data_IF_112788058499
#
_entry.id   IF_112788058499
#
_cell.length_a   1.000
_cell.length_b   1.000
_cell.length_c   1.000
_cell.angle_alpha   90.00
_cell.angle_beta   90.00
_cell.angle_gamma   90.00
#
_symmetry.space_group_name_H-M   'P 1'
#
loop_
_entity.id
_entity.type
_entity.pdbx_description
1 polymer ?
#
# COMPACT_ATOMS: atom_id res chain seq x y z
N UNK A 1 7.28 -16.13 -17.11
CA UNK A 1 8.15 -16.07 -16.43
C UNK A 1 8.54 -16.60 -14.84
N UNK A 2 9.94 -17.27 -14.93
CA UNK A 2 10.05 -18.17 -13.24
C UNK A 2 10.46 -17.12 -12.10
N UNK A 3 10.67 -16.12 -12.29
CA UNK A 3 10.68 -15.15 -10.77
C UNK A 3 9.30 -14.54 -10.87
N UNK A 4 8.91 -14.89 -9.39
CA UNK A 4 7.66 -13.66 -8.96
C UNK A 4 8.34 -13.77 -7.59
N UNK A 5 8.19 -12.20 -7.26
CA UNK A 5 8.14 -11.63 -5.96
C UNK A 5 7.29 -12.71 -4.81
N UNK A 6 7.67 -12.84 -4.15
CA UNK A 6 7.03 -13.59 -2.90
C UNK A 6 6.88 -13.33 -1.38
N UNK A 7 7.76 -12.46 -0.80
CA UNK A 7 6.97 -11.71 0.22
C UNK A 7 8.22 -10.72 0.50
N UNK A 8 7.81 -9.62 1.22
CA UNK A 8 8.66 -8.67 1.61
C UNK A 8 8.42 -8.08 3.04
N UNK A 9 9.31 -7.85 3.37
CA UNK A 9 9.57 -7.22 5.07
C UNK A 9 9.02 -5.83 5.11
N UNK A 10 8.19 -5.55 5.64
CA UNK A 10 7.95 -4.07 6.18
C UNK A 10 7.60 -3.91 7.62
N UNK A 11 9.18 -2.63 7.50
CA UNK A 11 9.50 -2.65 9.55
C UNK A 11 8.17 -1.34 9.63
N UNK A 12 8.03 -1.39 10.70
CA UNK A 12 6.68 -0.44 11.03
C UNK A 12 7.32 -0.22 12.75
N UNK A 13 7.01 0.67 13.46
CA UNK A 13 7.09 0.67 15.09
C UNK A 13 6.09 0.17 15.49
N UNK A 14 4.93 -0.35 15.47
CA UNK A 14 4.27 -0.93 15.89
C UNK A 14 3.40 -2.02 14.71
N UNK A 15 4.01 -3.41 14.14
CA UNK A 15 3.78 -3.89 13.26
C UNK A 15 2.21 -4.13 13.54
N UNK A 16 1.54 -4.76 14.75
CA UNK A 16 0.50 -5.38 14.93
C UNK A 16 -0.46 -3.91 14.27
N UNK A 17 -0.37 -2.77 14.95
CA UNK A 17 -1.12 -1.65 14.42
C UNK A 17 -0.76 -1.19 12.87
N UNK A 18 -0.03 -1.63 12.21
CA UNK A 18 0.25 -1.21 10.91
C UNK A 18 0.06 -2.70 10.19
N UNK A 19 -0.10 -3.33 10.18
CA UNK A 19 -0.76 -4.65 9.81
C UNK A 19 -2.20 -4.48 9.52
N UNK A 20 -2.82 -4.48 10.83
CA UNK A 20 -4.64 -4.41 10.32
C UNK A 20 -4.57 -2.81 10.34
N UNK A 21 -4.02 -1.44 9.37
CA UNK A 21 -4.64 -0.25 9.23
C UNK A 21 -4.27 -1.16 7.60
N UNK A 22 -3.37 -1.71 7.32
CA UNK A 22 -3.30 -1.74 6.10
C UNK A 22 -4.44 -2.55 5.60
N UNK A 23 -4.55 -3.74 5.87
CA UNK A 23 -5.60 -4.86 6.06
C UNK A 23 -6.85 -4.34 5.76
N UNK A 24 -6.98 -3.17 6.88
CA UNK A 24 -8.43 -2.81 6.87
C UNK A 24 -8.61 -1.60 5.80
N UNK A 25 -7.39 -0.91 5.56
CA UNK A 25 -7.83 -0.13 4.63
C UNK A 25 -7.90 -0.59 3.19
N UNK A 26 -7.37 -1.97 2.67
CA UNK A 26 -7.37 -2.14 1.30
C UNK A 26 -8.27 -3.48 1.16
N UNK A 27 -9.35 -3.61 2.32
CA UNK A 27 -9.71 -4.61 2.31
C UNK A 27 -9.78 -6.10 2.26
N UNK A 28 -8.60 -6.51 2.93
CA UNK A 28 -8.00 -7.62 2.58
C UNK A 28 -8.43 -9.10 3.79
N UNK A 29 -8.12 -9.75 4.37
CA UNK A 29 -8.01 -10.53 5.13
C UNK A 29 -7.32 -10.17 6.60
N UNK A 30 -7.64 -10.68 7.52
CA UNK A 30 -6.76 -10.04 8.67
C UNK A 30 -5.42 -10.09 8.99
N UNK A 31 -4.44 -9.91 9.05
CA UNK A 31 -3.07 -9.92 9.50
C UNK A 31 -3.19 -11.64 9.85
N UNK A 32 -2.14 -12.37 9.85
CA UNK A 32 -2.14 -13.89 10.33
C UNK A 32 -0.29 -13.69 10.99
N UNK A 33 -0.39 -14.26 12.39
CA UNK A 33 0.80 -14.20 13.55
C UNK A 33 1.66 -15.57 12.49
N UNK A 34 3.38 -15.11 12.19
CA UNK A 34 3.86 -15.93 12.03
C UNK A 34 4.91 -15.89 12.16
N UNK A 35 5.81 -16.14 13.82
CA UNK A 35 6.75 -16.18 14.27
C UNK A 35 6.44 -15.06 14.93
N UNK A 36 7.76 -14.06 14.71
CA UNK A 36 7.84 -12.47 14.77
C UNK A 36 7.19 -11.47 13.94
N UNK A 37 6.75 -12.24 12.51
CA UNK A 37 5.61 -11.30 11.71
C UNK A 37 4.19 -10.99 11.96
N UNK A 38 3.93 -9.96 10.72
CA UNK A 38 2.29 -10.49 11.21
C UNK A 38 2.29 -10.16 9.68
N UNK A 39 1.78 -11.05 8.77
CA UNK A 39 1.96 -11.65 7.45
C UNK A 39 0.47 -11.01 6.90
N UNK A 40 -0.06 -10.39 5.78
CA UNK A 40 -0.90 -9.94 4.96
C UNK A 40 -0.53 -10.37 3.70
N UNK A 41 -1.55 -11.03 3.26
CA UNK A 41 -1.65 -11.38 1.45
C UNK A 41 -2.08 -10.16 0.82
N UNK A 42 -1.30 -9.93 -0.29
CA UNK A 42 -2.05 -9.26 -1.40
C UNK A 42 -2.67 -10.39 -2.47
N UNK A 43 -3.18 -9.85 -3.32
CA UNK A 43 -3.93 -10.47 -4.26
C UNK A 43 -3.35 -11.37 -5.38
N UNK A 44 -1.59 -11.10 -5.20
CA UNK A 44 -1.07 -11.47 -6.33
C UNK A 44 0.23 -12.78 -6.13
N UNK A 45 -0.33 -13.79 -4.71
CA UNK A 45 0.17 -14.48 -4.06
C UNK A 45 1.48 -13.59 -3.03
N UNK A 46 1.63 -12.55 -3.42
CA UNK A 46 2.96 -11.89 -2.31
C UNK A 46 2.05 -12.10 -0.71
N UNK A 47 3.14 -11.75 -0.24
CA UNK A 47 3.00 -11.56 1.38
C UNK A 47 3.80 -10.28 1.86
N UNK A 48 2.80 -9.19 2.91
CA UNK A 48 4.05 -8.29 3.26
C UNK A 48 3.71 -8.59 4.74
N UNK A 49 5.51 -8.88 5.23
CA UNK A 49 5.45 -9.73 6.76
C UNK A 49 5.64 -8.37 6.77
N UNK A 50 4.85 -7.85 8.06
CA UNK A 50 4.97 -6.85 9.23
C UNK A 50 5.67 -6.89 10.29
N UNK A 51 7.37 -6.54 10.83
CA UNK A 51 8.04 -6.90 11.70
C UNK A 51 8.36 -5.45 12.28
N UNK A 52 8.69 -5.48 13.67
CA UNK A 52 8.86 -4.45 14.66
C UNK A 52 10.51 -3.78 13.98
N UNK A 53 10.24 -2.68 14.33
CA UNK A 53 11.88 -1.65 13.63
C UNK A 53 13.03 -1.95 14.84
N UNK A 54 12.44 -2.86 16.04
CA UNK A 54 13.24 -2.94 17.72
C UNK A 54 13.71 -1.84 18.28
N UNK A 55 12.78 -0.66 17.91
CA UNK A 55 12.94 0.75 18.75
C UNK A 55 14.11 1.66 17.42
N UNK A 56 14.81 1.08 16.47
CA UNK A 56 15.22 1.67 15.43
C UNK A 56 14.09 2.74 14.94
N UNK A 57 14.98 3.35 13.93
CA UNK A 57 14.20 4.22 12.92
C UNK A 57 13.45 3.51 11.73
N UNK A 58 12.47 3.62 11.28
CA UNK A 58 12.01 3.20 10.19
C UNK A 58 12.52 3.83 8.90
N UNK A 59 13.07 2.89 7.89
CA UNK A 59 13.47 3.79 6.73
C UNK A 59 11.95 3.55 6.16
N UNK A 60 11.58 4.96 5.70
CA UNK A 60 9.89 5.21 4.57
C UNK A 60 10.83 4.02 2.91
N UNK A 61 9.79 3.03 2.85
CA UNK A 61 9.70 2.77 1.59
C UNK A 61 8.36 3.02 0.79
N UNK A 62 8.12 2.60 -0.32
CA UNK A 62 7.57 3.19 -1.34
C UNK A 62 7.12 1.86 -2.04
N UNK A 63 5.65 1.37 -1.51
CA UNK A 63 4.64 0.33 -2.02
C UNK A 63 3.56 0.67 -2.81
N UNK A 64 3.75 0.11 -4.04
CA UNK A 64 2.33 0.41 -5.10
C UNK A 64 1.78 -0.85 -5.22
N UNK A 65 0.18 -0.65 -5.49
CA UNK A 65 -0.60 -1.69 -5.41
C UNK A 65 -1.58 -1.45 -6.76
N UNK A 66 -1.34 -2.49 -8.02
CA UNK A 66 -1.92 -2.28 -8.99
C UNK A 66 -3.95 -2.63 -8.85
N UNK A 67 -4.57 -2.13 -8.39
CA UNK A 67 -6.01 -2.54 -8.32
C UNK A 67 -7.02 -2.34 -9.21
N UNK A 68 -8.10 -2.65 -9.01
CA UNK A 68 -9.17 -2.67 -10.21
C UNK A 68 -9.66 -0.88 -10.16
N UNK A 69 -10.79 -0.67 -10.73
CA UNK A 69 -11.15 0.42 -10.64
C UNK A 69 -12.65 0.86 -9.26
N UNK A 70 -12.65 -0.73 -9.32
CA UNK A 70 -13.85 -0.69 -8.06
C UNK A 70 -13.01 -0.54 -6.93
N UNK A 71 -11.91 -1.34 -6.59
CA UNK A 71 -11.08 -1.57 -5.35
C UNK A 71 -10.37 0.39 -5.49
N UNK A 72 -10.42 0.46 -6.47
CA UNK A 72 -9.70 2.23 -6.47
C UNK A 72 -10.96 2.94 -5.46
N UNK A 73 -12.26 2.55 -5.59
CA UNK A 73 -12.73 3.81 -5.08
C UNK A 73 -13.39 3.16 -4.30
N UNK A 74 -13.22 1.66 -3.49
CA UNK A 74 -14.10 1.40 -2.38
C UNK A 74 -12.46 1.89 -1.34
N UNK A 75 -10.67 1.81 -2.04
CA UNK A 75 -9.75 1.68 -0.69
C UNK A 75 -9.90 3.60 -0.71
N UNK A 76 -10.19 4.50 -2.15
CA UNK A 76 -10.09 5.94 -1.85
C UNK A 76 -11.03 6.55 -0.84
N UNK A 77 -12.18 5.43 -1.18
CA UNK A 77 -13.61 5.95 0.14
C UNK A 77 -13.02 5.57 1.14
N UNK A 78 -12.53 4.57 1.97
CA UNK A 78 -12.05 4.65 2.95
C UNK A 78 -10.73 5.60 3.31
N UNK A 79 -9.99 6.16 2.85
CA UNK A 79 -8.57 6.67 2.70
C UNK A 79 -9.52 7.98 3.28
N UNK A 80 -10.55 8.61 2.72
CA UNK A 80 -11.72 9.80 2.61
C UNK A 80 -12.55 9.72 4.39
N UNK A 81 -12.86 8.84 4.54
CA UNK A 81 -13.55 8.11 5.72
C UNK A 81 -12.65 8.69 7.10
N UNK A 82 -11.40 7.84 6.21
CA UNK A 82 -10.85 7.87 7.73
C UNK A 82 -9.71 9.45 7.69
N UNK A 83 -10.39 10.17 6.87
CA UNK A 83 -9.46 11.06 7.37
C UNK A 83 -7.99 11.36 6.59
N UNK A 84 -7.53 10.78 6.07
CA UNK A 84 -5.74 10.44 6.17
C UNK A 84 -5.78 11.47 4.77
N UNK A 85 -4.88 11.83 5.03
CA UNK A 85 -4.30 12.87 3.81
C UNK A 85 -3.30 11.69 2.83
N UNK A 86 -3.82 12.52 1.42
CA UNK A 86 -3.52 12.00 0.01
C UNK A 86 -3.15 12.93 -1.53
N UNK A 87 -2.23 12.20 -1.72
CA UNK A 87 -1.50 13.08 -2.75
C UNK A 87 -1.83 12.74 -4.30
N UNK A 88 -1.60 13.76 -5.27
CA UNK A 88 -1.41 13.45 -6.75
C UNK A 88 0.31 12.63 -7.02
N UNK A 89 0.87 13.37 -6.25
CA UNK A 89 2.21 12.78 -6.19
C UNK A 89 3.21 12.48 -5.27
N UNK A 90 4.25 11.50 -6.09
CA UNK A 90 4.70 10.95 -4.76
C UNK A 90 5.77 12.39 -3.64
N UNK A 91 5.62 13.21 -4.41
CA UNK A 91 6.34 14.27 -4.13
C UNK A 91 5.53 15.32 -2.67
N UNK A 92 4.50 14.65 -2.57
CA UNK A 92 3.54 15.39 -1.44
C UNK A 92 3.21 16.49 -1.77
N UNK A 93 2.93 17.12 -2.68
CA UNK A 93 2.64 18.28 -2.80
C UNK A 93 1.54 18.73 -3.49
N UNK A 94 0.69 17.56 -4.02
CA UNK A 94 -0.52 18.14 -4.48
C UNK A 94 -1.54 17.28 -3.57
N UNK A 95 -2.25 17.95 -2.47
CA UNK A 95 -2.58 17.60 -1.33
C UNK A 95 -4.24 17.58 -2.13
N UNK A 96 -5.03 16.66 -1.53
CA UNK A 96 -6.10 16.58 -1.66
C UNK A 96 -6.67 16.01 -3.16
N UNK A 97 -5.63 15.65 -4.05
CA UNK A 97 -5.77 15.22 -5.53
C UNK A 97 -5.19 14.02 -5.86
N UNK A 98 -5.92 13.40 -6.67
CA UNK A 98 -5.95 12.00 -7.46
C UNK A 98 -4.91 12.77 -8.90
N UNK A 99 -3.73 11.31 -9.24
CA UNK A 99 -3.39 11.49 -10.63
C UNK A 99 -4.47 10.62 -12.03
N UNK A 100 -4.05 10.99 -13.04
CA UNK A 100 -4.81 10.26 -14.34
C UNK A 100 -3.55 9.58 -15.32
N UNK A 101 -2.38 9.15 -14.67
CA UNK A 101 -1.51 8.28 -15.19
C UNK A 101 -2.17 7.45 -16.05
N UNK A 102 -1.08 7.15 -16.92
CA UNK A 102 -1.12 5.76 -17.77
C UNK A 102 -2.82 5.80 -18.56
N UNK A 103 -3.76 6.30 -18.46
CA UNK A 103 -4.86 6.42 -18.71
C UNK A 103 -5.65 5.83 -17.41
N UNK A 104 -5.62 5.49 -16.39
CA UNK A 104 -5.99 5.15 -14.84
C UNK A 104 -6.17 6.42 -14.24
N UNK A 105 -6.12 6.35 -13.17
CA UNK A 105 -6.33 6.68 -11.86
C UNK A 105 -5.01 6.15 -10.71
N UNK A 106 -4.60 7.32 -10.32
CA UNK A 106 -3.40 7.16 -8.96
C UNK A 106 -3.60 8.18 -7.78
N UNK A 107 -3.48 7.57 -6.45
CA UNK A 107 -3.37 8.77 -5.07
C UNK A 107 -2.18 7.63 -4.32
N UNK A 108 -1.39 8.71 -3.74
CA UNK A 108 -0.70 8.45 -2.83
C UNK A 108 -1.07 8.44 -1.31
N UNK A 109 -0.95 8.14 -0.27
CA UNK A 109 -1.03 8.05 0.58
C UNK A 109 0.25 6.92 2.17
N UNK A 110 0.03 7.37 2.84
CA UNK A 110 1.31 7.02 4.29
C UNK A 110 0.61 6.24 4.99
N UNK A 111 0.89 5.20 5.44
CA UNK A 111 0.52 4.03 6.35
C UNK A 111 1.26 4.69 7.82
N UNK A 112 0.63 4.12 8.60
CA UNK A 112 1.39 4.40 10.47
C UNK A 112 2.69 4.79 10.82
N UNK A 113 3.38 4.09 9.78
CA UNK A 113 5.14 3.97 10.25
C UNK A 113 5.74 4.93 8.74
N UNK A 114 5.00 6.03 8.20
CA UNK A 114 5.13 7.04 7.12
C UNK A 114 5.63 6.17 5.95
N UNK A 115 5.55 5.35 5.85
CA UNK A 115 5.74 4.59 4.18
C UNK A 115 4.52 4.72 3.08
N UNK A 116 5.18 5.37 1.88
CA UNK A 116 4.50 5.42 1.13
C UNK A 116 3.46 4.61 0.23
N UNK A 117 2.53 4.91 0.46
CA UNK A 117 1.73 4.07 -0.33
C UNK A 117 0.73 4.48 -1.70
N UNK A 118 0.35 3.84 -2.16
CA UNK A 118 0.20 4.29 -3.87
C UNK A 118 -0.90 3.22 -4.25
N UNK A 119 -2.19 3.77 -4.85
CA UNK A 119 -3.12 3.01 -5.02
C UNK A 119 -3.01 3.40 -6.90
N UNK A 120 -2.85 2.25 -8.18
CA UNK A 120 -2.66 2.67 -9.59
C UNK A 120 -4.21 1.61 -10.16
N UNK A 121 -4.96 2.23 -11.18
CA UNK A 121 -5.66 1.07 -11.90
C UNK A 121 -5.04 0.95 -13.07
N UNK A 122 -3.50 1.66 -13.42
CA UNK A 122 -3.12 1.00 -15.04
C UNK A 122 -1.87 0.70 -14.13
N UNK A 123 -0.95 -0.29 -15.11
CA UNK A 123 0.61 -0.93 -14.63
C UNK A 123 1.31 0.19 -14.80
N UNK A 124 2.20 0.74 -13.75
CA UNK A 124 3.70 1.66 -13.92
C UNK A 124 4.05 1.28 -15.30
N UNK A 125 4.73 2.44 -15.84
CA UNK A 125 5.02 2.40 -17.16
C UNK A 125 4.99 1.91 -18.17
N UNK A 126 3.39 1.47 -18.22
CA UNK A 126 2.26 0.70 -19.46
C UNK A 126 2.17 1.77 -20.62
N UNK A 127 2.87 1.56 -21.20
CA UNK A 127 3.03 2.72 -22.39
C UNK A 127 2.78 1.59 -23.29
N UNK A 128 0.93 1.47 -23.56
CA UNK A 128 0.46 0.74 -24.72
C UNK A 128 0.81 -1.12 -24.54
N UNK A 129 1.13 -1.57 -23.27
CA UNK A 129 1.52 -3.08 -23.14
C UNK A 129 -0.20 -3.59 -22.87
N UNK A 130 -1.14 -2.84 -22.46
CA UNK A 130 -1.97 -3.98 -21.94
C UNK A 130 -3.36 -3.60 -22.56
#
# INVERSE_FOLDING_TARGET
>A
MAIKLNHTIVHSTDPDAAAHFFAGLFGLPAPKSFGPFLDVEVGNEVTLAFLSAGGMEVQVQHYAFLVSDQEFDEIFARVQKRKLKYWADPGMKQEGEINKHYGGRGVYFQDLSGHLLEIITRPYGAWGKW
#
